data_IF_387650031345
#
_entry.id   IF_387650031345
#
_cell.length_a   1.000
_cell.length_b   1.000
_cell.length_c   1.000
_cell.angle_alpha   90.00
_cell.angle_beta   90.00
_cell.angle_gamma   90.00
#
_symmetry.space_group_name_H-M   'P 1'
#
loop_
_entity.id
_entity.type
_entity.pdbx_description
1 polymer ?
#
# COMPACT_ATOMS: atom_id res chain seq x y z
N UNK A 1 -26.35 -12.47 -22.93
CA UNK A 1 -25.68 -11.60 -21.35
C UNK A 1 -23.96 -12.00 -20.90
N UNK A 2 -23.67 -13.40 -20.96
CA UNK A 2 -22.19 -13.91 -20.42
C UNK A 2 -21.73 -13.67 -21.21
N UNK A 3 -21.78 -14.16 -22.81
CA UNK A 3 -20.67 -13.58 -23.81
C UNK A 3 -19.81 -12.44 -24.13
N UNK A 4 -21.00 -11.22 -24.12
CA UNK A 4 -20.45 -10.40 -23.98
C UNK A 4 -19.83 -9.78 -23.04
N UNK A 5 -20.07 -9.69 -21.75
CA UNK A 5 -19.22 -9.57 -20.93
C UNK A 5 -17.86 -10.11 -21.05
N UNK A 6 -17.43 -11.35 -21.21
CA UNK A 6 -16.39 -12.00 -21.66
C UNK A 6 -15.76 -11.37 -22.94
N UNK A 7 -16.10 -11.14 -23.45
CA UNK A 7 -15.42 -10.19 -24.71
C UNK A 7 -14.77 -9.06 -24.72
N UNK A 8 -15.84 -7.99 -23.39
CA UNK A 8 -15.22 -6.81 -23.03
C UNK A 8 -14.51 -6.80 -22.36
N UNK A 9 -14.37 -7.64 -21.58
CA UNK A 9 -13.63 -7.88 -20.35
C UNK A 9 -12.12 -7.89 -21.00
N UNK A 10 -11.97 -9.15 -22.11
CA UNK A 10 -11.08 -9.73 -22.31
C UNK A 10 -9.95 -8.97 -23.50
N UNK A 11 -10.86 -7.83 -23.99
CA UNK A 11 -10.21 -6.62 -24.72
C UNK A 11 -9.92 -5.47 -23.87
N UNK A 12 -10.45 -5.58 -22.89
CA UNK A 12 -10.37 -3.98 -21.91
C UNK A 12 -8.72 -4.73 -20.95
N UNK A 13 -8.66 -5.85 -20.55
CA UNK A 13 -7.22 -6.71 -20.20
C UNK A 13 -5.74 -6.37 -21.31
N UNK A 14 -6.69 -6.55 -22.49
CA UNK A 14 -5.80 -6.62 -23.37
C UNK A 14 -5.49 -4.74 -23.89
N UNK A 15 -6.23 -4.21 -24.06
CA UNK A 15 -5.90 -2.65 -24.04
C UNK A 15 -5.00 -2.22 -22.90
N UNK A 16 -5.38 -2.35 -21.86
CA UNK A 16 -4.46 -2.02 -20.39
C UNK A 16 -3.35 -2.53 -20.38
N UNK A 17 -3.15 -3.50 -21.79
CA UNK A 17 -1.32 -3.70 -20.94
C UNK A 17 -0.92 -3.43 -22.29
N UNK A 18 -1.21 -2.92 -23.13
CA UNK A 18 -0.62 -2.61 -24.52
C UNK A 18 0.11 -1.06 -24.61
N UNK A 19 -0.71 -0.21 -23.48
CA UNK A 19 -1.09 1.09 -23.38
C UNK A 19 0.73 1.34 -23.34
N UNK A 20 1.08 1.10 -21.91
CA UNK A 20 2.69 1.49 -21.94
C UNK A 20 3.47 1.15 -22.57
N UNK A 21 3.82 0.69 -23.97
CA UNK A 21 4.81 0.25 -24.76
C UNK A 21 4.80 1.01 -25.82
N UNK A 22 3.80 2.30 -26.11
CA UNK A 22 3.87 3.06 -27.11
C UNK A 22 4.79 4.41 -27.00
N UNK A 23 5.26 4.63 -26.20
CA UNK A 23 5.90 5.98 -25.34
C UNK A 23 7.10 6.32 -25.07
N UNK A 24 8.30 5.10 -26.04
CA UNK A 24 9.33 5.16 -26.13
C UNK A 24 10.09 6.32 -27.30
N UNK A 25 9.78 7.64 -27.29
CA UNK A 25 10.64 8.21 -27.76
C UNK A 25 10.93 9.62 -27.51
N UNK A 26 11.51 10.19 -26.51
CA UNK A 26 12.16 11.38 -26.61
C UNK A 26 13.61 11.67 -26.01
N UNK A 27 14.48 11.45 -26.59
CA UNK A 27 15.86 11.39 -26.48
C UNK A 27 16.58 12.91 -26.07
N UNK A 28 16.11 13.21 -24.73
CA UNK A 28 17.24 14.35 -23.93
C UNK A 28 18.24 14.53 -23.95
N UNK A 29 19.24 15.07 -24.60
CA UNK A 29 21.00 14.84 -24.68
C UNK A 29 21.46 15.03 -23.07
N UNK A 30 20.58 15.58 -22.06
CA UNK A 30 21.26 16.20 -20.83
C UNK A 30 20.87 14.65 -20.02
N UNK A 31 22.11 14.13 -19.48
CA UNK A 31 21.99 13.28 -18.22
C UNK A 31 21.46 13.81 -17.01
N UNK A 32 20.52 13.34 -16.49
CA UNK A 32 20.30 13.68 -15.34
C UNK A 32 20.65 12.45 -14.21
N UNK A 33 20.71 12.69 -13.25
CA UNK A 33 20.46 12.09 -11.89
C UNK A 33 19.73 11.55 -10.94
N UNK A 34 18.90 10.09 -10.95
CA UNK A 34 17.88 10.26 -10.44
C UNK A 34 17.95 10.14 -8.79
N UNK A 35 17.43 11.17 -8.38
CA UNK A 35 17.21 10.96 -6.98
C UNK A 35 16.18 9.94 -6.30
N UNK A 36 16.52 8.91 -5.00
CA UNK A 36 15.80 8.60 -4.31
C UNK A 36 14.85 9.29 -3.41
N UNK A 37 13.63 9.57 -3.57
CA UNK A 37 12.89 9.71 -2.35
C UNK A 37 12.47 8.90 -2.07
N UNK A 38 13.10 9.55 -0.57
CA UNK A 38 11.95 8.56 0.81
C UNK A 38 11.14 9.26 1.85
N UNK A 39 9.99 8.46 2.31
CA UNK A 39 9.64 9.03 3.07
C UNK A 39 9.17 8.25 4.86
N UNK A 40 9.47 8.41 5.32
CA UNK A 40 9.61 7.63 6.84
C UNK A 40 8.39 8.45 7.66
N UNK A 41 6.96 7.67 8.03
CA UNK A 41 5.78 8.74 9.01
C UNK A 41 6.20 7.38 10.41
N UNK A 42 5.28 7.56 11.41
CA UNK A 42 5.23 6.97 12.49
C UNK A 42 3.62 7.54 12.46
N UNK A 43 2.93 7.10 12.92
CA UNK A 43 1.40 7.11 13.29
C UNK A 43 0.50 6.67 14.27
N UNK A 44 -0.28 6.77 14.63
CA UNK A 44 -1.16 6.57 15.50
C UNK A 44 -2.73 6.03 14.79
N UNK A 45 -3.16 4.49 15.45
CA UNK A 45 -4.23 3.67 14.68
C UNK A 45 -5.27 3.85 15.24
N UNK A 46 -6.85 4.00 15.04
CA UNK A 46 -8.17 3.45 15.77
C UNK A 46 -8.11 2.43 14.57
N UNK A 47 -8.59 0.81 15.28
CA UNK A 47 -8.47 -0.47 14.48
C UNK A 47 -9.93 -0.79 14.98
N UNK A 48 -10.47 -1.73 14.14
CA UNK A 48 -11.76 -2.03 14.10
C UNK A 48 -11.80 -3.59 13.38
N UNK A 49 -11.77 -4.54 13.97
CA UNK A 49 -11.54 -6.25 13.60
C UNK A 49 -12.40 -7.12 13.93
N UNK A 50 -12.90 -7.93 12.69
CA UNK A 50 -13.88 -9.10 13.39
C UNK A 50 -13.55 -9.97 12.52
N UNK A 51 -13.30 -11.07 13.14
CA UNK A 51 -12.17 -12.45 12.54
C UNK A 51 -12.39 -14.17 13.12
N UNK A 52 -13.95 -14.32 12.71
CA UNK A 52 -14.11 -15.60 12.88
C UNK A 52 -13.55 -16.39 13.35
N UNK A 53 -12.45 -16.61 12.91
CA UNK A 53 -11.65 -18.05 13.38
C UNK A 53 -11.05 -17.65 14.89
N UNK A 54 -10.96 -16.72 15.37
CA UNK A 54 -10.54 -16.12 16.66
C UNK A 54 -11.83 -16.09 17.52
N UNK A 55 -12.68 -15.42 16.74
CA UNK A 55 -13.82 -14.63 18.02
C UNK A 55 -14.36 -14.12 16.61
N UNK A 56 -16.21 -14.19 17.05
CA UNK A 56 -17.03 -13.99 16.10
C UNK A 56 -17.13 -12.36 16.42
N UNK A 57 -16.89 -11.74 16.91
CA UNK A 57 -17.25 -10.38 18.27
C UNK A 57 -15.99 -9.37 17.28
N UNK A 58 -17.17 -8.48 16.98
CA UNK A 58 -16.08 -7.33 16.71
C UNK A 58 -15.20 -6.91 18.19
N UNK A 59 -13.50 -6.38 17.27
CA UNK A 59 -12.77 -5.75 18.26
C UNK A 59 -12.20 -4.68 18.22
N UNK A 60 -12.44 -3.43 18.73
CA UNK A 60 -11.89 -2.23 18.42
C UNK A 60 -10.82 -1.75 19.26
N UNK A 61 -9.89 -0.89 18.62
CA UNK A 61 -8.92 -0.27 19.84
C UNK A 61 -7.89 0.73 18.94
N UNK A 62 -6.88 0.17 19.76
CA UNK A 62 -5.85 1.62 18.78
C UNK A 62 -4.31 0.54 18.89
N UNK A 63 -3.52 1.16 17.59
CA UNK A 63 -2.44 1.04 17.40
C UNK A 63 -1.31 2.05 16.88
N UNK A 64 -0.12 1.48 17.00
CA UNK A 64 1.44 2.18 16.30
C UNK A 64 1.75 1.55 14.91
N UNK A 65 1.60 2.51 13.88
CA UNK A 65 2.07 2.10 12.51
C UNK A 65 3.64 2.63 12.26
N UNK A 66 4.45 1.94 11.52
CA UNK A 66 5.51 2.76 11.24
C UNK A 66 5.73 2.30 9.61
N UNK A 67 5.53 3.62 8.89
CA UNK A 67 5.49 3.12 7.46
C UNK A 67 6.94 4.10 6.70
N UNK A 68 7.77 3.15 5.72
CA UNK A 68 8.50 3.65 4.96
C UNK A 68 8.69 3.65 3.17
N UNK A 69 8.55 4.55 2.79
CA UNK A 69 8.35 4.17 1.31
C UNK A 69 9.48 4.78 0.38
N UNK A 70 9.95 4.56 -0.31
CA UNK A 70 10.72 5.54 -1.53
C UNK A 70 10.58 5.19 -3.23
N UNK A 71 10.76 6.16 -3.47
CA UNK A 71 9.92 6.55 -5.18
C UNK A 71 11.68 7.17 -5.52
N UNK A 72 11.90 6.25 -7.28
CA UNK A 72 13.06 6.72 -7.96
C UNK A 72 12.55 6.56 -9.00
N UNK A 73 12.63 7.39 -10.52
CA UNK A 73 12.53 7.02 -11.87
C UNK A 73 13.05 5.81 -12.07
N UNK A 74 12.27 5.02 -12.98
CA UNK A 74 12.86 3.98 -13.55
C UNK A 74 13.98 4.02 -14.31
N UNK A 75 14.17 5.14 -15.36
CA UNK A 75 14.64 5.59 -16.39
C UNK A 75 16.00 6.96 -16.43
N UNK A 76 17.06 7.43 -16.73
CA UNK A 76 17.66 8.61 -16.49
C UNK A 76 17.04 9.34 -17.05
N UNK A 77 16.39 9.13 -18.23
CA UNK A 77 16.00 10.40 -19.26
C UNK A 77 14.44 10.10 -19.53
N UNK A 78 13.85 9.35 -18.52
CA UNK A 78 12.53 9.34 -18.59
C UNK A 78 12.20 9.84 -17.55
N UNK A 79 10.97 10.82 -17.38
CA UNK A 79 10.69 11.15 -15.92
C UNK A 79 9.02 10.45 -15.84
N UNK A 80 8.36 9.76 -17.10
CA UNK A 80 6.88 9.36 -17.00
C UNK A 80 6.96 7.95 -16.38
N UNK A 81 7.93 7.13 -15.63
CA UNK A 81 7.73 6.13 -14.89
C UNK A 81 8.49 5.93 -13.81
N UNK A 82 7.99 5.74 -12.67
CA UNK A 82 8.32 5.99 -11.51
C UNK A 82 8.90 4.16 -11.17
N UNK A 83 9.36 3.87 -9.83
CA UNK A 83 9.55 2.63 -9.25
C UNK A 83 9.18 3.25 -7.45
N UNK A 84 7.98 2.93 -6.79
CA UNK A 84 8.03 2.57 -5.37
C UNK A 84 8.25 1.32 -4.96
N UNK A 85 8.75 1.64 -3.90
CA UNK A 85 8.82 0.40 -2.81
C UNK A 85 8.47 0.94 -1.26
N UNK A 86 7.10 0.50 -0.51
CA UNK A 86 7.12 0.31 0.43
C UNK A 86 7.00 -0.41 1.58
N UNK A 87 6.85 -0.33 2.40
CA UNK A 87 7.02 -1.31 3.71
C UNK A 87 6.24 -0.60 5.37
N UNK A 88 5.30 -1.36 5.79
CA UNK A 88 5.14 -0.97 6.83
C UNK A 88 4.57 -1.80 7.97
N UNK A 89 4.89 -1.81 9.59
CA UNK A 89 4.42 -2.52 10.44
C UNK A 89 3.70 -2.04 11.33
N UNK A 90 2.80 -2.77 11.80
CA UNK A 90 1.52 -2.10 11.98
C UNK A 90 1.76 -3.18 13.73
N UNK A 91 1.38 -2.49 14.99
CA UNK A 91 1.20 -3.11 16.30
C UNK A 91 -0.26 -2.47 16.86
N UNK A 92 -1.21 -3.35 17.33
CA UNK A 92 -2.27 -3.01 17.93
C UNK A 92 -2.68 -3.61 18.83
N UNK A 93 -3.99 -3.09 19.73
CA UNK A 93 -4.48 -3.72 20.55
C UNK A 93 -5.90 -3.26 20.78
N UNK A 94 -6.60 -4.79 20.54
CA UNK A 94 -8.10 -3.80 20.73
C UNK A 94 -9.15 -4.96 21.65
N UNK A 95 -10.08 -4.25 22.05
CA UNK A 95 -10.86 -5.14 23.08
C UNK A 95 -12.29 -5.40 22.68
N UNK A 96 -12.89 -6.42 23.06
CA UNK A 96 -14.43 -6.76 22.77
C UNK A 96 -15.15 -5.77 23.46
N UNK A 97 -16.42 -5.12 22.42
CA UNK A 97 -17.61 -4.94 23.29
C UNK A 97 -17.67 -4.66 24.83
N UNK A 98 -17.33 -5.50 25.58
CA UNK A 98 -17.82 -5.59 26.84
C UNK A 98 -16.53 -5.78 27.87
N UNK A 99 -15.41 -5.22 27.06
CA UNK A 99 -13.78 -5.11 27.43
C UNK A 99 -13.70 -6.15 28.43
N UNK A 100 -14.09 -7.34 27.90
CA UNK A 100 -13.91 -8.64 28.91
C UNK A 100 -12.46 -9.66 28.13
N UNK A 101 -11.84 -9.64 26.91
CA UNK A 101 -11.04 -9.83 25.97
C UNK A 101 -10.62 -8.95 25.34
N UNK A 102 -8.99 -9.29 25.03
CA UNK A 102 -8.41 -8.48 23.98
C UNK A 102 -8.06 -9.04 22.95
N UNK A 103 -7.44 -8.23 21.51
CA UNK A 103 -6.90 -9.22 20.59
C UNK A 103 -5.80 -8.10 20.39
N UNK A 104 -4.55 -8.96 20.37
CA UNK A 104 -2.96 -8.12 19.83
C UNK A 104 -2.85 -8.57 18.42
N UNK A 105 -2.38 -7.27 17.86
CA UNK A 105 -2.52 -7.34 16.51
C UNK A 105 -0.95 -6.61 16.14
N UNK A 106 -0.29 -7.86 15.51
CA UNK A 106 1.24 -7.41 14.63
C UNK A 106 0.98 -7.50 12.77
N UNK A 107 0.93 -6.86 11.92
CA UNK A 107 1.09 -6.83 10.80
C UNK A 107 2.37 -6.40 10.08
N UNK A 108 3.17 -6.70 9.47
CA UNK A 108 3.94 -5.97 8.39
C UNK A 108 3.44 -6.14 6.83
N UNK A 109 3.68 -5.34 5.81
CA UNK A 109 3.28 -5.46 4.44
C UNK A 109 4.85 -4.59 4.00
N UNK A 110 4.96 -5.16 3.01
CA UNK A 110 5.55 -4.82 1.66
C UNK A 110 4.66 -4.46 0.41
N UNK A 111 5.54 -3.74 -0.46
CA UNK A 111 4.73 -3.38 -1.48
C UNK A 111 6.15 -2.94 -2.82
N UNK A 112 6.02 -3.60 -3.78
CA UNK A 112 7.05 -3.13 -4.97
C UNK A 112 6.11 -2.47 -6.57
N UNK A 113 6.35 -1.79 -6.60
CA UNK A 113 5.00 -1.36 -7.77
C UNK A 113 5.70 -0.27 -9.05
N UNK A 114 5.14 0.15 -10.24
CA UNK A 114 5.63 0.70 -11.14
C UNK A 114 4.42 1.87 -11.43
N UNK A 115 4.65 2.92 -11.02
CA UNK A 115 3.42 4.13 -11.63
C UNK A 115 4.34 5.09 -13.11
N UNK A 116 3.22 5.50 -13.72
CA UNK A 116 3.28 6.65 -15.00
C UNK A 116 2.69 7.61 -14.83
N UNK A 117 3.60 8.69 -14.49
CA UNK A 117 3.04 10.00 -14.37
C UNK A 117 2.77 10.98 -15.25
N UNK A 118 1.40 11.61 -15.25
CA UNK A 118 1.18 12.10 -15.84
C UNK A 118 1.01 14.07 -15.69
N UNK A 119 1.46 14.49 -16.54
CA UNK A 119 1.54 16.05 -15.69
C UNK A 119 0.57 16.84 -16.70
N UNK A 120 -0.44 17.45 -15.56
CA UNK A 120 -1.15 18.00 -16.07
C UNK A 120 -1.25 19.47 -16.46
N UNK A 121 -0.09 20.22 -15.33
CA UNK A 121 0.23 21.10 -15.32
C UNK A 121 1.32 21.31 -14.54
N UNK A 122 1.95 22.33 -14.30
CA UNK A 122 3.53 22.75 -13.36
C UNK A 122 2.79 22.22 -11.97
N UNK A 123 1.87 22.47 -11.60
CA UNK A 123 1.53 22.30 -10.07
C UNK A 123 0.62 20.71 -10.19
N UNK A 124 -0.21 20.40 -10.88
CA UNK A 124 -0.55 19.40 -10.75
C UNK A 124 -0.64 17.88 -11.43
N UNK A 125 -0.24 17.26 -10.92
CA UNK A 125 0.40 15.33 -11.36
C UNK A 125 -0.53 14.62 -10.64
N UNK A 126 -0.74 13.89 -11.70
CA UNK A 126 -1.02 12.50 -11.54
C UNK A 126 -0.74 11.02 -12.13
N UNK A 127 -0.37 10.38 -10.59
CA UNK A 127 0.65 8.75 -11.18
C UNK A 127 -0.70 8.00 -11.00
N UNK A 128 -0.77 7.00 -11.97
CA UNK A 128 -1.55 5.71 -12.30
C UNK A 128 -0.46 4.61 -12.47
N UNK A 129 -0.56 3.49 -11.57
CA UNK A 129 0.13 2.51 -11.87
C UNK A 129 -0.67 1.20 -10.85
N UNK A 130 0.07 -0.08 -10.33
CA UNK A 130 0.16 -0.83 -9.87
C UNK A 130 1.46 -1.37 -8.71
N UNK A 131 1.48 -2.54 -7.47
CA UNK A 131 2.30 -3.07 -7.59
C UNK A 131 1.80 -4.03 -6.88
N UNK A 132 2.61 -4.94 -6.77
CA UNK A 132 2.74 -6.57 -6.00
C UNK A 132 2.95 -5.96 -4.46
N UNK A 133 1.76 -6.51 -3.76
CA UNK A 133 1.90 -6.24 -2.36
C UNK A 133 1.47 -7.80 -1.82
N UNK A 134 2.61 -7.97 -0.22
CA UNK A 134 3.15 -8.93 0.23
C UNK A 134 2.16 -8.51 1.53
N UNK A 135 1.44 -9.43 2.33
CA UNK A 135 1.02 -9.13 3.95
C UNK A 135 1.27 -9.84 4.59
N UNK A 136 2.27 -9.88 6.24
CA UNK A 136 2.08 -11.14 6.63
C UNK A 136 1.79 -10.45 8.08
N UNK A 137 0.97 -10.90 8.67
CA UNK A 137 0.66 -10.68 10.11
C UNK A 137 -0.06 -11.85 10.92
N UNK A 138 -0.12 -11.54 12.42
CA UNK A 138 -0.71 -12.64 13.54
C UNK A 138 -1.45 -11.92 14.17
N UNK A 139 -2.98 -12.38 14.94
CA UNK A 139 -3.23 -12.21 15.27
C UNK A 139 -3.52 -13.04 16.76
N UNK A 140 -3.61 -12.30 17.97
CA UNK A 140 -3.80 -13.20 19.19
C UNK A 140 -4.75 -13.04 20.31
N UNK A 141 -5.81 -13.76 20.68
CA UNK A 141 -6.53 -13.61 21.86
C UNK A 141 -6.77 -14.91 22.67
N UNK A 142 -6.44 -14.64 23.92
CA UNK A 142 -5.87 -15.39 25.24
C UNK A 142 -7.10 -15.96 25.35
N UNK A 143 -8.25 -15.66 25.14
CA UNK A 143 -9.39 -16.23 25.83
C UNK A 143 -10.19 -17.73 25.02
N UNK A 144 -9.88 -17.57 23.67
CA UNK A 144 -9.86 -18.45 22.77
C UNK A 144 -8.91 -19.78 22.96
N UNK A 145 -8.72 -20.79 23.51
CA UNK A 145 -8.06 -21.80 24.16
C UNK A 145 -7.45 -22.32 23.37
N UNK A 146 -8.58 -22.88 22.51
CA UNK A 146 -8.02 -24.15 21.18
C UNK A 146 -7.18 -23.22 20.03
N UNK A 147 -7.45 -22.01 19.79
CA UNK A 147 -7.05 -21.69 18.39
C UNK A 147 -6.36 -20.04 19.08
N UNK A 148 -5.81 -20.02 19.71
CA UNK A 148 -5.61 -18.27 20.60
C UNK A 148 -4.70 -17.40 19.25
N UNK A 149 -3.91 -18.12 18.17
CA UNK A 149 -3.66 -17.58 16.94
C UNK A 149 -4.47 -16.95 15.91
N UNK A 150 -3.96 -16.47 15.01
CA UNK A 150 -5.00 -16.10 13.56
C UNK A 150 -3.13 -15.80 12.68
N UNK A 151 -2.58 -16.54 11.92
CA UNK A 151 -1.73 -15.95 10.63
C UNK A 151 -2.46 -15.39 9.79
N UNK A 152 -2.08 -13.92 9.08
CA UNK A 152 -2.60 -13.14 7.84
C UNK A 152 -1.12 -13.49 7.07
N UNK A 153 -1.55 -14.04 6.06
CA UNK A 153 -0.85 -14.08 4.77
C UNK A 153 -1.51 -13.93 3.67
N UNK A 154 -1.19 -13.18 2.57
CA UNK A 154 -1.86 -12.41 1.70
C UNK A 154 -1.06 -11.94 0.56
N UNK A 155 -0.71 -12.16 -0.83
CA UNK A 155 -0.03 -11.37 -1.89
C UNK A 155 -0.94 -10.89 -2.79
N UNK A 156 -1.31 -10.05 -3.15
CA UNK A 156 -2.02 -8.84 -4.02
C UNK A 156 -1.30 -8.24 -5.02
N UNK A 157 -2.11 -8.37 -6.44
CA UNK A 157 -1.62 -7.37 -7.22
C UNK A 157 -2.66 -6.18 -7.20
N UNK A 158 -2.71 -4.77 -6.86
CA UNK A 158 -2.81 -3.84 -6.20
C UNK A 158 -3.08 -2.71 -7.75
N UNK A 159 -3.96 -1.98 -7.88
CA UNK A 159 -4.06 -0.76 -8.86
C UNK A 159 -3.73 0.45 -7.49
N UNK A 160 -2.95 1.07 -8.34
CA UNK A 160 -2.80 2.28 -7.30
C UNK A 160 -3.02 3.59 -8.45
N UNK A 161 -3.79 4.35 -7.54
CA UNK A 161 -3.56 6.15 -8.08
C UNK A 161 -3.28 7.01 -6.90
N UNK A 162 -2.73 8.20 -7.44
CA UNK A 162 -1.85 9.36 -7.19
C UNK A 162 -2.11 10.52 -7.18
N UNK A 163 -2.82 11.37 -6.48
CA UNK A 163 -2.80 12.90 -6.92
C UNK A 163 -1.76 13.41 -6.29
N UNK A 164 -1.46 14.78 -7.05
CA UNK A 164 -0.92 15.72 -6.26
C UNK A 164 -1.09 17.10 -6.76
N UNK A 165 -0.89 17.62 -5.56
CA UNK A 165 -0.68 19.43 -5.97
C UNK A 165 0.02 20.01 -5.74
N UNK A 166 0.73 20.95 -5.98
CA UNK A 166 1.67 22.46 -5.45
C UNK A 166 0.51 23.32 -5.40
N UNK A 167 0.53 23.73 -4.00
CA UNK A 167 -0.17 24.82 -3.53
C UNK A 167 0.81 26.20 -2.87
N UNK A 168 0.69 26.95 -3.45
CA UNK A 168 0.98 28.76 -2.71
C UNK A 168 0.38 29.55 -2.75
N UNK A 169 0.13 29.86 -0.89
CA UNK A 169 -0.23 30.82 -0.48
C UNK A 169 0.30 31.95 -0.22
N UNK A 170 1.14 32.39 -1.12
CA UNK A 170 2.09 33.88 -0.48
C UNK A 170 3.52 33.14 -0.25
N UNK A 171 3.88 33.76 0.92
CA UNK A 171 5.09 32.84 1.68
C UNK A 171 4.60 31.20 1.75
N UNK A 172 3.78 30.90 2.21
CA UNK A 172 3.18 29.53 2.48
C UNK A 172 3.27 28.71 1.10
N UNK A 173 3.93 27.55 1.20
CA UNK A 173 4.23 26.76 -0.07
C UNK A 173 3.73 25.13 0.72
N UNK A 174 2.77 24.64 0.36
CA UNK A 174 2.67 22.85 0.59
C UNK A 174 2.77 22.29 -0.52
N UNK A 175 2.43 20.85 -0.08
CA UNK A 175 2.03 20.10 -1.64
C UNK A 175 0.78 19.00 -0.99
N UNK A 176 -0.31 18.98 -1.12
CA UNK A 176 -1.03 18.01 -1.20
C UNK A 176 -1.01 17.07 -2.36
N UNK A 177 -1.19 15.54 -1.29
CA UNK A 177 -1.10 14.49 -1.97
C UNK A 177 -2.48 13.73 -1.75
N UNK A 178 -2.70 13.26 -2.60
CA UNK A 178 -4.14 11.83 -2.53
C UNK A 178 -3.52 10.70 -3.13
N UNK A 179 -4.05 9.48 -2.53
CA UNK A 179 -3.69 8.30 -2.93
C UNK A 179 -4.92 7.61 -2.63
N UNK A 180 -5.30 6.15 -3.50
CA UNK A 180 -5.80 5.61 -3.38
C UNK A 180 -5.62 4.41 -4.26
N UNK A 181 -6.01 3.05 -3.16
CA UNK A 181 -5.30 1.19 -4.07
C UNK A 181 -5.99 0.34 -3.65
N UNK A 182 -6.21 -0.35 -4.42
CA UNK A 182 -7.41 -1.25 -4.30
C UNK A 182 -7.16 -2.84 -4.70
N UNK A 183 -6.57 -4.01 -4.23
CA UNK A 183 -6.42 -5.26 -4.39
C UNK A 183 -7.79 -5.67 -5.47
N UNK A 184 -7.01 -6.44 -6.78
CA UNK A 184 -7.67 -6.55 -7.72
C UNK A 184 -7.50 -8.11 -7.57
N UNK A 185 -6.51 -8.75 -7.91
CA UNK A 185 -6.53 -10.09 -7.76
C UNK A 185 -5.02 -10.61 -6.77
N UNK A 186 -5.25 -11.89 -6.26
CA UNK A 186 -4.22 -12.41 -5.36
C UNK A 186 -4.47 -13.42 -4.68
N UNK A 187 -3.62 -14.20 -3.88
CA UNK A 187 -3.82 -15.33 -2.83
C UNK A 187 -3.76 -14.90 -1.65
N UNK A 188 -4.59 -15.32 -0.70
CA UNK A 188 -4.95 -15.56 0.85
C UNK A 188 -4.28 -16.59 1.37
N UNK A 189 -4.35 -16.58 2.66
CA UNK A 189 -4.44 -17.85 3.70
C UNK A 189 -5.54 -17.44 4.54
N UNK A 190 -6.37 -18.41 4.37
CA UNK A 190 -7.94 -18.05 5.59
C UNK A 190 -8.17 -19.16 6.33
N UNK A 191 -7.56 -19.69 7.51
CA UNK A 191 -7.73 -20.62 8.32
C UNK A 191 -9.32 -21.26 8.35
N UNK A 192 -9.58 -22.98 7.60
CA UNK A 192 -11.19 -23.13 7.92
C UNK A 192 -11.54 -22.76 9.07
N UNK A 193 -13.10 -22.30 9.58
CA UNK A 193 -13.10 -22.12 10.81
C UNK A 193 -13.41 -23.50 12.08
N UNK A 194 -12.87 -24.01 12.76
CA UNK A 194 -13.10 -24.94 13.86
C UNK A 194 -11.70 -25.46 13.69
N UNK A 195 -11.28 -25.59 12.76
CA UNK A 195 -9.61 -26.47 12.56
C UNK A 195 -8.51 -26.07 13.44
N UNK A 196 -7.97 -26.49 13.88
CA UNK A 196 -6.41 -26.11 14.71
C UNK A 196 -5.63 -26.24 13.56
N UNK A 197 -4.68 -25.62 13.81
CA UNK A 197 -3.41 -25.57 12.20
C UNK A 197 -2.85 -26.72 12.75
N UNK A 198 -2.80 -27.46 13.93
CA UNK A 198 -2.19 -29.05 13.88
C UNK A 198 -3.08 -29.75 12.68
N UNK A 199 -4.33 -29.62 12.88
CA UNK A 199 -5.27 -30.73 11.83
C UNK A 199 -5.35 -30.48 10.43
N UNK A 200 -4.76 -28.91 10.10
CA UNK A 200 -4.62 -28.18 8.91
C UNK A 200 -3.17 -28.80 8.31
N UNK A 201 -2.25 -29.08 9.31
CA UNK A 201 -0.89 -29.11 8.15
C UNK A 201 -0.39 -30.42 8.70
N UNK A 202 -0.56 -31.06 9.96
CA UNK A 202 0.08 -32.63 10.18
C UNK A 202 -0.81 -33.73 9.36
N UNK A 203 -2.44 -33.30 9.93
CA UNK A 203 -3.16 -34.75 9.81
C UNK A 203 -3.81 -33.87 8.39
N UNK A 204 -4.57 -33.33 7.87
CA UNK A 204 -5.54 -33.15 6.77
C UNK A 204 -4.48 -31.99 5.79
N UNK A 205 -5.33 -31.86 4.86
CA UNK A 205 -4.72 -31.30 3.79
C UNK A 205 -4.47 -28.92 3.98
N UNK A 206 -3.23 -28.91 3.91
CA UNK A 206 -3.36 -27.30 3.91
C UNK A 206 -3.82 -26.80 2.71
N UNK A 207 -4.28 -27.12 1.74
CA UNK A 207 -4.87 -26.78 0.35
C UNK A 207 -6.42 -25.41 0.54
N UNK A 208 -7.11 -26.29 1.93
CA UNK A 208 -8.16 -25.47 2.00
C UNK A 208 -8.31 -24.62 2.47
N UNK A 209 -6.96 -23.88 2.91
CA UNK A 209 -6.75 -22.40 3.33
C UNK A 209 -5.86 -21.74 2.64
N UNK A 210 -5.62 -21.89 1.58
CA UNK A 210 -5.18 -21.22 0.16
C UNK A 210 -6.53 -20.82 -0.27
N UNK A 211 -6.84 -19.79 -0.76
CA UNK A 211 -7.70 -19.34 -1.63
C UNK A 211 -7.03 -17.90 -2.66
N UNK A 212 -7.49 -18.22 -3.95
CA UNK A 212 -7.48 -16.88 -4.77
C UNK A 212 -8.54 -16.02 -4.47
N UNK A 213 -8.40 -14.52 -4.17
CA UNK A 213 -8.99 -13.55 -4.23
C UNK A 213 -9.12 -12.74 -5.23
N UNK A 214 -9.90 -12.12 -5.49
CA UNK A 214 -10.53 -10.87 -6.70
C UNK A 214 -11.64 -9.92 -5.69
N UNK A 215 -12.41 -9.43 -6.76
CA UNK A 215 -13.29 -8.58 -6.41
C UNK A 215 -14.85 -9.86 -5.88
N UNK A 216 -14.64 -10.65 -6.51
CA UNK A 216 -15.79 -11.78 -5.90
C UNK A 216 -15.93 -11.84 -4.96
N UNK A 217 -14.79 -12.20 -3.65
CA UNK A 217 -14.67 -12.55 -2.56
C UNK A 217 -13.46 -11.64 -1.31
N UNK A 218 -13.16 -10.23 -2.24
CA UNK A 218 -12.37 -9.74 -1.61
C UNK A 218 -12.51 -8.32 -1.82
N UNK A 219 -12.95 -7.32 -1.36
CA UNK A 219 -12.47 -5.70 -1.54
C UNK A 219 -11.97 -5.51 -0.50
N UNK A 220 -10.89 -4.37 -0.97
CA UNK A 220 -9.76 -3.47 -0.10
C UNK A 220 -9.79 -2.41 -0.89
N UNK A 221 -9.73 -1.27 0.09
CA UNK A 221 -9.64 0.22 0.18
C UNK A 221 -8.75 0.74 0.86
N UNK A 222 -7.60 1.51 0.19
CA UNK A 222 -6.65 2.28 1.16
C UNK A 222 -6.56 3.31 0.78
N UNK A 223 -7.43 4.60 1.05
CA UNK A 223 -7.09 5.84 0.46
C UNK A 223 -6.25 7.08 1.82
N UNK A 224 -5.66 7.55 0.98
CA UNK A 224 -5.43 8.78 1.97
C UNK A 224 -4.55 10.05 1.31
N UNK A 225 -4.42 11.19 2.42
CA UNK A 225 -4.11 12.74 2.59
C UNK A 225 -3.10 12.94 3.04
N UNK A 226 -2.28 13.29 2.44
CA UNK A 226 -0.98 14.09 3.32
C UNK A 226 -0.70 15.08 2.80
N UNK A 227 -0.51 15.99 3.94
CA UNK A 227 0.13 17.37 3.27
C UNK A 227 1.62 17.67 3.67
N UNK A 228 2.89 18.05 3.05
CA UNK A 228 3.89 18.35 2.91
C UNK A 228 4.11 19.77 2.66
N UNK A 229 4.90 20.13 3.67
CA UNK A 229 5.77 21.09 4.19
C UNK A 229 6.83 21.56 3.97
N UNK A 230 7.62 21.90 2.34
CA UNK A 230 9.04 21.89 2.45
C UNK A 230 9.62 22.85 3.57
N UNK A 231 10.97 21.92 4.05
CA UNK A 231 12.15 22.30 4.64
C UNK A 231 12.89 23.14 4.34
N UNK A 232 14.06 23.68 4.95
CA UNK A 232 15.38 24.29 3.95
C UNK A 232 15.90 22.89 3.26
N UNK A 233 15.73 21.44 4.15
CA UNK A 233 16.50 20.26 4.24
C UNK A 233 15.42 19.44 3.94
N UNK A 234 14.58 19.25 4.08
CA UNK A 234 14.21 18.23 4.45
C UNK A 234 12.06 18.58 4.23
N UNK A 235 11.85 17.78 3.55
CA UNK A 235 10.15 17.97 3.81
C UNK A 235 9.29 17.55 4.96
N UNK A 236 8.64 18.10 6.19
CA UNK A 236 8.01 17.27 7.03
C UNK A 236 6.69 17.56 6.13
N UNK A 237 5.82 16.01 7.19
CA UNK A 237 4.31 15.91 6.27
C UNK A 237 3.57 15.36 7.16
N UNK A 238 2.31 15.55 7.24
CA UNK A 238 1.12 14.87 8.11
C UNK A 238 0.21 14.20 7.29
N UNK A 239 -0.10 12.71 7.53
CA UNK A 239 -0.65 12.14 6.68
C UNK A 239 -1.91 11.49 7.37
N UNK A 240 -2.71 11.66 6.35
CA UNK A 240 -4.31 10.71 6.89
C UNK A 240 -4.76 9.74 6.45
N UNK A 241 -4.81 8.22 6.89
CA UNK A 241 -5.08 7.29 6.00
C UNK A 241 -6.20 6.49 6.56
N UNK A 242 -6.87 5.83 5.60
CA UNK A 242 -8.04 4.96 5.90
C UNK A 242 -8.05 3.69 4.81
N UNK A 243 -7.90 2.24 5.38
CA UNK A 243 -7.77 1.35 5.01
C UNK A 243 -9.47 0.73 5.77
N UNK A 244 -9.67 -0.23 4.30
CA UNK A 244 -10.69 -0.91 5.00
C UNK A 244 -10.47 -2.50 3.91
N UNK A 245 -10.70 -3.49 4.78
CA UNK A 245 -10.31 -4.97 3.75
C UNK A 245 -11.42 -5.62 3.97
N UNK A 246 -12.38 -6.05 3.42
CA UNK A 246 -13.13 -7.27 3.58
C UNK A 246 -13.21 -7.93 2.48
N UNK A 247 -13.22 -9.67 3.71
CA UNK A 247 -13.36 -10.46 2.55
C UNK A 247 -14.43 -11.94 3.09
N UNK A 248 -14.86 -12.69 2.09
CA UNK A 248 -15.46 -13.85 2.52
C UNK A 248 -14.87 -14.70 1.72
N UNK A 249 -14.61 -15.99 2.66
CA UNK A 249 -14.26 -17.00 2.42
C UNK A 249 -15.13 -18.79 3.10
N UNK A 250 -15.81 -19.32 2.37
CA UNK A 250 -16.93 -20.09 2.80
C UNK A 250 -17.82 -20.03 3.66
N UNK A 251 -17.69 -19.74 5.01
CA UNK A 251 -18.79 -19.56 6.15
C UNK A 251 -17.56 -18.28 6.99
N UNK A 252 -16.46 -17.74 6.29
CA UNK A 252 -15.79 -17.10 7.00
C UNK A 252 -16.30 -15.09 6.63
N UNK A 253 -16.72 -14.33 6.91
CA UNK A 253 -16.60 -12.94 6.81
C UNK A 253 -16.17 -12.44 7.73
N UNK A 254 -14.65 -11.99 7.03
CA UNK A 254 -13.57 -11.20 7.87
C UNK A 254 -13.40 -9.33 7.32
N UNK A 255 -13.89 -8.41 8.69
CA UNK A 255 -13.42 -7.30 8.22
C UNK A 255 -12.06 -6.81 8.97
N UNK A 256 -11.97 -5.78 8.17
CA UNK A 256 -11.00 -5.05 8.92
C UNK A 256 -10.57 -3.47 8.66
N UNK A 257 -10.76 -2.53 9.61
CA UNK A 257 -10.75 -1.14 9.02
C UNK A 257 -9.53 -0.54 10.25
N UNK A 258 -9.08 0.48 9.25
CA UNK A 258 -8.28 1.07 10.40
C UNK A 258 -8.26 2.77 9.73
N UNK A 259 -8.31 3.69 10.48
CA UNK A 259 -7.72 4.86 10.41
C UNK A 259 -6.43 5.62 11.14
N UNK A 260 -5.84 6.00 10.33
CA UNK A 260 -4.46 6.96 10.86
C UNK A 260 -4.15 8.10 10.69
N UNK A 261 -3.61 9.03 11.83
CA UNK A 261 -3.06 9.76 11.59
C UNK A 261 -1.57 10.02 11.90
N UNK A 262 -0.76 10.07 10.70
CA UNK A 262 0.94 10.16 11.01
C UNK A 262 1.40 11.32 10.90
N UNK A 263 2.58 11.63 11.46
CA UNK A 263 3.34 12.32 11.12
C UNK A 263 4.89 11.82 10.52
N UNK A 264 5.69 12.72 9.51
CA UNK A 264 6.87 12.10 9.24
C UNK A 264 7.59 12.94 8.44
N UNK A 265 8.66 12.98 8.41
CA UNK A 265 9.91 13.24 7.25
C UNK A 265 10.07 12.65 5.77
N UNK A 266 10.30 13.78 4.91
CA UNK A 266 10.64 12.94 3.60
C UNK A 266 11.98 14.06 3.13
N UNK A 267 12.79 13.10 2.60
CA UNK A 267 14.63 14.23 2.34
C UNK A 267 14.83 12.66 0.54
N UNK A 268 15.58 13.60 -0.06
CA UNK A 268 15.97 12.71 -1.72
C UNK A 268 17.28 12.47 -0.81
N UNK A 269 17.99 11.23 -1.60
CA UNK A 269 19.04 10.35 -1.17
C UNK A 269 19.68 10.35 -2.93
N UNK A 270 20.20 11.02 -3.06
CA UNK A 270 21.32 10.55 -3.85
C UNK A 270 22.01 8.82 -3.84
N UNK A 271 22.13 7.94 -4.31
CA UNK A 271 22.95 7.07 -4.24
C UNK A 271 24.08 6.89 -5.29
N UNK A 272 25.42 7.12 -4.91
CA UNK A 272 26.90 6.97 -5.62
C UNK A 272 27.29 5.42 -5.46
N UNK A 273 27.54 5.79 -6.84
CA UNK A 273 27.26 4.01 -7.07
C UNK A 273 29.25 3.66 -7.56
N UNK A 274 29.90 3.89 -6.25
CA UNK A 274 31.20 3.80 -6.36
C UNK A 274 32.57 4.15 -7.48
N UNK A 275 31.95 4.85 -8.80
CA UNK A 275 32.98 5.08 -9.46
C UNK A 275 33.00 6.74 -9.51
N UNK A 276 34.34 6.96 -9.39
CA UNK A 276 35.07 8.42 -9.74
C UNK A 276 34.43 9.06 -10.99
N UNK A 277 33.32 9.62 -10.77
CA UNK A 277 32.84 10.48 -11.79
C UNK A 277 32.54 11.28 -11.46
N UNK A 278 32.97 12.85 -11.49
CA UNK A 278 32.45 14.06 -11.21
C UNK A 278 31.16 14.32 -10.43
N UNK A 279 30.93 14.85 -9.47
CA UNK A 279 29.69 15.22 -8.68
C UNK A 279 27.97 15.83 -10.36
N UNK A 280 27.43 15.41 -10.25
CA UNK A 280 26.35 15.86 -10.94
C UNK A 280 25.78 16.99 -10.87
N UNK A 281 25.78 18.11 -12.04
CA UNK A 281 25.15 19.09 -11.72
C UNK A 281 23.63 19.34 -11.89
N UNK A 282 22.85 18.18 -12.35
CA UNK A 282 21.37 18.13 -12.63
C UNK A 282 20.92 16.99 -11.61
N UNK A 283 20.42 16.88 -10.83
CA UNK A 283 19.18 15.91 -10.13
C UNK A 283 18.17 15.81 -10.47
N UNK A 284 17.48 15.04 -10.60
CA UNK A 284 15.44 14.61 -11.51
C UNK A 284 14.87 13.72 -9.82
N UNK A 285 14.57 14.00 -9.54
CA UNK A 285 13.10 13.93 -8.05
C UNK A 285 11.81 13.50 -8.64
N UNK A 286 11.07 12.52 -8.25
CA UNK A 286 10.40 12.41 -8.60
C UNK A 286 8.91 13.01 -8.18
N UNK A 287 9.55 14.05 -6.97
CA UNK A 287 8.48 14.96 -5.84
C UNK A 287 9.49 16.62 -6.31
N UNK A 288 9.60 17.06 -7.51
CA UNK A 288 9.94 18.10 -7.72
C UNK A 288 9.53 19.13 -7.25
N UNK A 289 9.07 19.31 -6.15
CA UNK A 289 8.43 21.12 -5.92
C UNK A 289 8.75 21.70 -6.31
N UNK A 290 8.41 22.20 -7.83
CA UNK A 290 8.77 24.05 -8.57
C UNK A 290 7.49 24.45 -8.10
N UNK A 291 7.96 25.43 -7.12
CA UNK A 291 7.22 26.65 -6.72
C UNK A 291 8.04 27.68 -7.31
#
# INVERSE_FOLDING_TARGET
MRHILHFVFKHFVFVVFLFPFALFAQKDTLSYFRLKTVNENIGFNFLTLTDPYLSPLEYSGIGLNYNHSSRRFLFDNNTHLSRENRSSLLIGMLYNPTSTASMNVVQGTYSWGIHHHFYASRNTHFLLGGNVNGLLGAKYVARNVNNPVNVDLAVNLNLSALFRQNLSFGKFKCNLQLRAESPVIGAMFVPPLGASYYEMFDVGSPNNAFHLSSFHNKFGLEYGLALFFPLRSSTLFVDINKNSLLYQTDYTLYNFESFSISIGWKYDLYIFAGTKKPAPRNFLSTDNFNF
#
